data_IF_396146094968
#
_entry.id   IF_396146094968
#
_cell.length_a   1.000
_cell.length_b   1.000
_cell.length_c   1.000
_cell.angle_alpha   90.00
_cell.angle_beta   90.00
_cell.angle_gamma   90.00
#
_symmetry.space_group_name_H-M   'P 1'
#
loop_
_entity.id
_entity.type
_entity.pdbx_description
1 polymer ?
#
# COMPACT_ATOMS: atom_id res chain seq x y z
N UNK A 1 -15.93 21.48 0.52
CA UNK A 1 -14.76 21.67 0.70
C UNK A 1 -14.80 19.94 -0.02
N UNK A 2 -13.98 19.96 -0.83
CA UNK A 2 -13.16 18.46 -1.62
C UNK A 2 -12.42 17.50 -0.55
N UNK A 3 -13.08 16.56 0.36
CA UNK A 3 -13.00 15.61 1.26
C UNK A 3 -11.89 14.67 0.52
N UNK A 4 -10.78 14.87 1.29
CA UNK A 4 -9.25 14.04 0.91
C UNK A 4 -10.32 12.42 1.45
N UNK A 5 -10.92 12.06 1.81
CA UNK A 5 -11.47 11.18 2.64
C UNK A 5 -11.97 10.58 1.30
N UNK A 6 -12.79 10.49 0.09
CA UNK A 6 -12.96 9.97 -0.87
C UNK A 6 -11.80 9.47 -1.99
N UNK A 7 -10.94 10.24 -2.08
CA UNK A 7 -9.72 9.79 -3.10
C UNK A 7 -8.71 8.73 -1.95
N UNK A 8 -8.65 8.90 -0.60
CA UNK A 8 -7.90 7.94 0.28
C UNK A 8 -9.07 6.43 0.28
N UNK A 9 -10.15 6.81 0.26
CA UNK A 9 -11.00 5.27 0.29
C UNK A 9 -11.05 4.68 -0.82
N UNK A 10 -10.78 5.67 -2.06
CA UNK A 10 -10.60 4.79 -3.24
C UNK A 10 -9.25 4.33 -3.41
N UNK A 11 -8.51 4.87 -3.14
CA UNK A 11 -6.74 4.71 -3.40
C UNK A 11 -6.76 3.18 -2.30
N UNK A 12 -7.35 3.45 -1.05
CA UNK A 12 -6.94 2.04 -0.25
C UNK A 12 -7.92 0.94 -0.72
N UNK A 13 -8.82 1.03 -1.09
CA UNK A 13 -9.63 -0.10 -1.54
C UNK A 13 -8.61 -1.02 -2.57
N UNK A 14 -8.00 -0.01 -3.92
CA UNK A 14 -7.12 -0.90 -4.61
C UNK A 14 -6.17 -1.46 -4.24
N UNK A 15 -5.69 -1.00 -3.25
CA UNK A 15 -4.59 -1.45 -2.48
C UNK A 15 -4.67 -2.86 -1.51
N UNK A 16 -6.14 -2.51 -0.56
CA UNK A 16 -6.46 -3.79 -0.48
C UNK A 16 -6.92 -5.23 -1.16
N UNK A 17 -7.78 -4.85 -2.01
CA UNK A 17 -8.17 -5.81 -3.18
C UNK A 17 -7.23 -5.90 -3.90
N UNK A 18 -5.71 -5.26 -3.74
CA UNK A 18 -4.26 -6.17 -4.81
C UNK A 18 -3.71 -6.64 -3.38
N UNK A 19 -3.67 -6.94 -1.89
CA UNK A 19 -3.27 -7.25 -1.09
C UNK A 19 -1.53 -6.48 -0.60
N UNK A 20 -2.14 -5.17 -1.04
CA UNK A 20 -0.73 -4.78 -0.38
C UNK A 20 -0.69 -4.05 0.48
N UNK A 21 0.23 -4.08 1.27
CA UNK A 21 -0.05 -3.79 2.77
C UNK A 21 0.59 -2.28 2.94
N UNK A 22 -0.14 -1.43 3.60
CA UNK A 22 0.13 0.02 4.06
C UNK A 22 -0.50 0.32 5.35
N UNK A 23 0.17 1.65 5.67
CA UNK A 23 -0.18 2.02 6.83
C UNK A 23 -1.23 3.52 6.84
N UNK A 24 -1.46 4.41 7.35
CA UNK A 24 -2.41 5.59 7.51
C UNK A 24 -1.51 6.28 8.59
N UNK A 25 -0.95 7.43 7.96
CA UNK A 25 -0.31 8.67 8.80
C UNK A 25 -0.85 9.60 8.73
N UNK A 26 -1.38 10.21 10.16
CA UNK A 26 -1.72 11.84 9.94
C UNK A 26 -0.87 12.51 9.87
N UNK A 27 -1.27 13.97 9.62
CA UNK A 27 -0.42 14.88 8.60
C UNK A 27 0.34 15.38 9.87
N UNK A 28 0.17 14.92 11.32
CA UNK A 28 1.01 15.52 12.45
C UNK A 28 2.03 14.71 12.74
N UNK A 29 1.66 13.06 12.16
CA UNK A 29 2.80 12.24 12.55
C UNK A 29 3.76 12.23 11.56
N UNK A 30 3.76 12.91 9.60
CA UNK A 30 4.44 12.76 8.62
C UNK A 30 5.98 13.63 8.80
N UNK A 31 6.02 14.09 9.79
CA UNK A 31 7.59 14.49 9.72
C UNK A 31 8.36 13.74 11.24
N UNK A 32 7.80 13.06 10.92
CA UNK A 32 8.46 11.93 12.19
C UNK A 32 8.39 10.84 11.53
N UNK A 33 7.49 10.21 10.59
CA UNK A 33 7.24 8.96 10.11
C UNK A 33 7.67 8.98 8.60
N UNK A 34 8.32 9.68 7.90
CA UNK A 34 8.59 9.57 6.84
C UNK A 34 9.45 8.47 6.64
N UNK A 35 10.33 8.87 7.59
CA UNK A 35 11.42 7.51 7.36
C UNK A 35 11.39 6.14 7.47
N UNK A 36 10.28 6.04 7.94
CA UNK A 36 9.42 4.71 7.95
C UNK A 36 8.81 4.08 7.12
N UNK A 37 8.52 4.70 5.77
CA UNK A 37 8.23 3.95 4.35
C UNK A 37 8.98 4.24 3.42
N UNK A 38 9.18 3.58 2.32
CA UNK A 38 9.70 3.55 1.68
C UNK A 38 9.12 4.18 -0.29
N UNK A 39 7.47 4.28 -0.03
CA UNK A 39 6.74 5.05 -0.61
C UNK A 39 5.40 5.85 -0.01
N UNK A 40 5.30 6.96 -0.42
CA UNK A 40 3.68 7.80 0.56
C UNK A 40 2.88 7.93 -0.82
N UNK A 41 2.09 7.71 -0.33
CA UNK A 41 0.70 8.23 -1.22
C UNK A 41 -0.25 9.63 -0.41
N UNK A 42 -0.28 10.47 -1.22
CA UNK A 42 -0.87 12.08 -0.76
C UNK A 42 -2.18 12.11 -1.45
N UNK A 43 -3.72 11.18 -0.92
CA UNK A 43 -4.72 11.36 -1.69
C UNK A 43 -5.62 12.80 -1.25
N UNK A 44 -5.20 13.62 -2.40
CA UNK A 44 -5.76 14.88 -2.41
C UNK A 44 -5.52 15.56 -1.33
N UNK A 45 -4.51 15.55 -1.15
CA UNK A 45 -4.39 16.78 0.76
C UNK A 45 -4.11 17.75 -0.13
N UNK A 46 -5.10 18.89 0.12
CA UNK A 46 -4.93 20.27 -0.14
C UNK A 46 -4.28 21.29 0.63
N UNK A 47 -4.46 20.84 1.88
CA UNK A 47 -3.54 21.77 2.75
C UNK A 47 -2.19 20.97 3.42
N UNK A 48 -0.83 21.35 2.94
CA UNK A 48 0.28 21.60 3.22
C UNK A 48 0.98 22.98 4.05
N UNK A 49 1.79 22.35 5.02
CA UNK A 49 2.82 23.34 5.48
C UNK A 49 3.70 23.77 4.19
N UNK A 50 4.74 24.54 4.52
CA UNK A 50 5.76 24.98 3.76
C UNK A 50 6.76 23.92 4.33
N UNK A 51 7.00 23.92 5.51
CA UNK A 51 7.79 22.64 6.38
C UNK A 51 7.39 21.11 5.93
N UNK A 52 6.58 20.84 5.84
CA UNK A 52 5.95 19.41 5.17
C UNK A 52 6.04 18.89 3.82
N UNK A 53 5.84 20.29 2.88
CA UNK A 53 6.29 19.99 1.51
C UNK A 53 7.55 20.20 1.58
N UNK A 54 8.56 20.85 2.35
CA UNK A 54 9.62 20.68 1.88
C UNK A 54 10.19 18.99 2.46
N UNK A 55 9.86 18.69 3.74
CA UNK A 55 10.16 17.35 4.16
C UNK A 55 9.48 16.23 2.94
N UNK A 56 8.43 16.35 2.07
CA UNK A 56 8.26 15.55 0.93
C UNK A 56 9.12 16.08 0.09
N UNK A 57 9.58 16.62 -0.23
CA UNK A 57 10.42 17.27 -1.63
C UNK A 57 11.79 16.22 -0.90
N UNK A 58 12.79 16.59 -0.15
CA UNK A 58 13.73 16.10 1.02
C UNK A 58 13.92 14.31 1.22
N UNK A 59 12.19 13.90 1.01
CA UNK A 59 12.29 12.45 0.95
C UNK A 59 12.59 11.54 -0.40
N UNK A 60 12.31 12.40 -1.75
CA UNK A 60 12.12 11.87 -2.99
C UNK A 60 13.70 11.85 -3.16
N UNK A 61 14.30 13.05 -2.99
CA UNK A 61 15.72 13.52 -2.85
C UNK A 61 16.46 12.30 -2.26
N UNK A 62 15.88 11.99 -1.38
CA UNK A 62 16.52 10.82 -0.57
C UNK A 62 16.27 9.00 -1.30
N UNK A 63 15.86 9.32 -2.59
CA UNK A 63 15.15 8.02 -2.91
C UNK A 63 14.04 7.38 -2.44
N UNK A 64 13.21 8.72 -1.75
CA UNK A 64 11.69 7.99 -1.37
C UNK A 64 10.73 7.75 -2.90
N UNK A 65 9.61 7.18 -2.75
CA UNK A 65 8.46 7.21 -3.85
C UNK A 65 6.99 7.97 -3.51
N UNK A 66 7.03 8.88 -4.14
CA UNK A 66 5.79 10.11 -3.72
C UNK A 66 4.51 9.98 -4.45
N UNK A 67 3.33 9.53 -4.15
CA UNK A 67 2.09 9.60 -5.06
C UNK A 67 1.77 10.48 -4.86
N UNK A 68 1.43 11.75 -6.11
CA UNK A 68 0.49 12.83 -5.46
C UNK A 68 -1.08 12.59 -6.40
N UNK A 69 -1.75 13.13 -6.04
CA UNK A 69 -3.22 13.17 -6.71
C UNK A 69 -4.09 14.69 -6.31
N UNK A 70 -4.25 14.73 -7.40
CA UNK A 70 -5.13 16.08 -7.52
C UNK A 70 -5.13 17.36 -6.91
N UNK A 71 -5.30 17.78 -6.11
CA UNK A 71 -4.91 19.06 -5.69
C UNK A 71 -3.92 19.08 -4.58
N UNK A 72 -3.09 18.14 -4.28
CA UNK A 72 -2.47 17.96 -3.20
C UNK A 72 -1.41 19.19 -3.01
N UNK A 73 -1.45 19.48 -2.02
CA UNK A 73 -0.65 20.94 -1.66
C UNK A 73 -0.40 22.21 -2.16
N UNK A 74 -1.84 22.72 -2.99
CA UNK A 74 -1.82 23.61 -3.32
C UNK A 74 -2.26 24.70 -2.77
N UNK A 75 -2.81 24.63 -1.19
CA UNK A 75 -2.98 25.68 -0.27
C UNK A 75 -1.82 25.11 1.10
N UNK A 76 -1.73 26.34 2.12
CA UNK A 76 -0.87 26.27 3.28
C UNK A 76 -2.53 26.04 4.27
N UNK A 77 -1.46 25.48 5.47
CA UNK A 77 -2.66 25.26 6.38
C UNK A 77 -4.10 26.42 6.90
N UNK A 78 -3.43 27.93 6.48
CA UNK A 78 -4.66 29.17 6.60
C UNK A 78 -5.73 28.24 5.59
N UNK A 79 -5.56 28.00 4.40
CA UNK A 79 -6.04 28.24 3.29
C UNK A 79 -5.74 29.09 2.15
N UNK A 80 -4.86 29.47 2.57
CA UNK A 80 -4.12 30.37 1.33
C UNK A 80 -3.16 29.81 0.08
N UNK A 81 -3.03 29.99 -0.93
CA UNK A 81 -2.20 29.42 -1.63
C UNK A 81 -1.06 29.33 -1.75
N UNK A 82 -0.26 28.96 -2.11
CA UNK A 82 0.98 29.09 -1.84
C UNK A 82 1.60 29.99 -3.05
N UNK A 83 2.64 30.94 -2.53
CA UNK A 83 2.92 31.80 -3.57
C UNK A 83 3.57 31.21 -4.86
N UNK A 84 4.36 29.77 -4.36
CA UNK A 84 4.56 28.82 -5.79
C UNK A 84 4.21 27.62 -5.63
N UNK A 85 3.76 26.81 -6.35
CA UNK A 85 3.31 25.63 -6.00
C UNK A 85 4.52 24.62 -5.86
N UNK A 86 4.07 23.72 -4.59
CA UNK A 86 5.82 23.60 -3.99
C UNK A 86 5.74 22.56 -4.58
N UNK A 87 5.11 21.51 -5.55
CA UNK A 87 5.26 20.30 -6.34
C UNK A 87 5.11 20.87 -7.96
N UNK A 88 5.31 21.76 -8.27
CA UNK A 88 4.83 22.34 -9.64
C UNK A 88 6.22 22.05 -10.56
N UNK A 89 7.13 21.27 -10.24
CA UNK A 89 8.58 20.56 -10.77
C UNK A 89 8.15 19.26 -11.43
N UNK A 90 7.13 18.37 -10.76
CA UNK A 90 6.29 17.10 -10.48
C UNK A 90 4.96 17.41 -11.45
N UNK A 91 4.74 18.13 -11.21
CA UNK A 91 2.74 18.33 -11.78
C UNK A 91 2.74 18.70 -13.37
N UNK A 92 2.32 17.52 -14.43
CA UNK A 92 1.92 17.85 -15.23
C UNK A 92 2.20 19.34 -16.10
N UNK A 93 2.76 19.57 -17.45
CA UNK A 93 2.43 20.72 -17.48
C UNK A 93 1.42 20.94 -19.02
N UNK A 94 0.25 19.80 -19.16
CA UNK A 94 -0.84 19.98 -19.77
C UNK A 94 -1.75 19.00 -19.17
N UNK A 95 -2.68 19.42 -18.83
CA UNK A 95 -4.59 18.35 -18.43
C UNK A 95 -4.41 17.47 -19.93
N UNK A 96 -4.09 16.34 -20.15
CA UNK A 96 -4.27 15.65 -20.97
C UNK A 96 -5.17 14.17 -20.45
N UNK A 97 -5.91 13.94 -21.34
CA UNK A 97 -6.76 13.22 -20.94
C UNK A 97 -7.02 11.83 -19.91
N UNK A 98 -5.44 11.33 -19.46
CA UNK A 98 -5.16 10.29 -19.36
C UNK A 98 -5.04 10.89 -17.82
N UNK A 99 -6.26 9.82 -16.56
CA UNK A 99 -5.83 10.26 -15.39
C UNK A 99 -4.76 10.21 -14.53
N UNK A 100 -3.70 9.20 -15.47
CA UNK A 100 -2.29 8.81 -14.66
C UNK A 100 -1.30 8.74 -15.45
N UNK A 101 -0.54 9.66 -15.28
CA UNK A 101 0.62 10.33 -15.41
C UNK A 101 1.87 10.01 -15.31
N UNK A 102 3.02 9.58 -16.22
CA UNK A 102 4.73 9.77 -16.14
C UNK A 102 5.23 9.86 -14.35
N UNK A 103 5.93 9.06 -14.17
CA UNK A 103 7.32 9.10 -13.43
C UNK A 103 7.94 9.96 -13.77
N UNK A 104 8.33 11.20 -12.80
CA UNK A 104 9.75 11.77 -12.73
C UNK A 104 10.48 11.08 -12.17
N UNK A 105 11.34 10.67 -12.70
CA UNK A 105 12.57 10.56 -11.52
C UNK A 105 13.21 11.65 -11.56
N UNK A 106 13.33 11.94 -10.58
CA UNK A 106 15.01 13.04 -9.99
C UNK A 106 16.25 12.18 -9.98
N UNK A 107 16.74 12.09 -10.84
CA UNK A 107 18.19 11.33 -11.22
C UNK A 107 18.98 12.80 -10.34
N UNK A 108 19.63 12.03 -9.08
CA UNK A 108 20.54 13.29 -8.17
C UNK A 108 22.09 13.27 -9.39
N UNK A 109 21.91 14.26 -10.13
CA UNK A 109 23.30 14.76 -10.71
C UNK A 109 24.16 14.88 -9.45
N UNK A 110 25.01 14.22 -9.03
CA UNK A 110 26.55 14.97 -7.73
C UNK A 110 26.73 15.70 -8.63
N UNK A 111 27.01 16.66 -8.13
CA UNK A 111 27.57 17.94 -8.43
C UNK A 111 29.02 17.94 -7.79
N UNK A 112 30.24 17.52 -8.47
CA UNK A 112 31.68 17.44 -7.33
C UNK A 112 31.91 18.71 -6.83
N UNK A 113 31.32 18.31 -5.53
CA UNK A 113 31.66 19.45 -4.19
C UNK A 113 32.56 18.65 -3.28
N UNK A 114 33.34 19.39 -2.70
CA UNK A 114 34.75 18.38 -1.93
C UNK A 114 34.03 18.68 -0.61
N UNK A 115 33.62 17.38 0.17
CA UNK A 115 33.56 17.18 1.64
C UNK A 115 33.85 15.77 1.91
N UNK A 116 34.98 15.97 2.64
CA UNK A 116 35.08 14.11 2.70
C UNK A 116 34.75 14.26 4.48
N UNK A 117 33.46 13.39 4.72
CA UNK A 117 33.29 12.11 5.73
C UNK A 117 31.86 11.45 5.70
N UNK A 118 32.32 9.86 5.51
CA UNK A 118 31.24 9.13 6.55
C UNK A 118 30.10 8.87 5.76
N UNK A 119 29.60 7.62 4.44
CA UNK A 119 29.06 6.77 5.11
C UNK A 119 28.90 6.18 3.61
N UNK A 120 29.77 4.74 3.54
CA UNK A 120 29.78 4.19 2.44
C UNK A 120 28.84 2.85 2.20
N UNK A 121 27.39 3.26 2.08
CA UNK A 121 26.67 1.90 1.17
C UNK A 121 25.27 2.63 1.22
N UNK A 122 24.72 3.57 -0.08
CA UNK A 122 23.72 3.66 -0.66
C UNK A 122 24.16 4.18 -2.11
N UNK A 123 23.70 3.11 -3.28
CA UNK A 123 23.92 3.51 -4.55
C UNK A 123 23.04 4.87 -4.71
N UNK A 124 23.31 5.99 -5.55
CA UNK A 124 22.41 6.96 -5.67
C UNK A 124 20.71 6.46 -5.95
N UNK A 125 19.78 6.48 -4.89
CA UNK A 125 19.03 5.80 -5.26
C UNK A 125 17.94 7.11 -5.78
N UNK A 126 17.71 6.56 -7.24
CA UNK A 126 16.30 7.30 -8.00
C UNK A 126 15.04 8.26 -7.35
N UNK A 127 14.84 8.94 -6.58
CA UNK A 127 13.30 9.53 -6.18
C UNK A 127 12.58 9.38 -7.37
N UNK A 128 11.04 8.95 -6.46
CA UNK A 128 10.70 8.73 -8.01
C UNK A 128 8.98 9.47 -7.45
N UNK A 129 8.47 10.65 -8.24
CA UNK A 129 7.35 10.86 -8.36
C UNK A 129 6.42 10.10 -9.15
N UNK A 130 5.04 9.96 -8.39
CA UNK A 130 3.68 9.68 -9.72
C UNK A 130 3.00 10.61 -9.09
N UNK A 131 2.40 11.06 -10.69
CA UNK A 131 1.04 12.38 -10.24
C UNK A 131 -0.44 11.79 -11.22
N UNK A 132 -1.23 12.03 -10.31
CA UNK A 132 -2.57 11.41 -10.63
C UNK A 132 -3.42 13.02 -10.76
N UNK A 133 -3.59 13.15 -11.57
CA UNK A 133 -4.49 14.59 -12.02
C UNK A 133 -5.82 14.28 -11.32
N UNK A 134 -6.49 13.21 -11.61
CA UNK A 134 -7.49 13.25 -10.49
C UNK A 134 -7.61 11.87 -10.24
N UNK A 135 -8.41 11.39 -8.62
CA UNK A 135 -9.02 9.65 -8.42
C UNK A 135 -10.26 10.28 -9.08
N UNK A 136 -10.53 9.12 -9.95
CA UNK A 136 -12.07 9.89 -10.67
C UNK A 136 -12.96 8.61 -9.15
N UNK A 137 -13.88 9.57 -9.11
CA UNK A 137 -15.25 8.56 -8.20
C UNK A 137 -15.93 7.56 -8.57
N UNK A 138 -16.52 7.44 -10.21
CA UNK A 138 -17.17 6.89 -10.68
C UNK A 138 -18.06 5.61 -10.13
N UNK A 139 -18.66 5.36 -8.71
CA UNK A 139 -19.16 4.40 -8.82
C UNK A 139 -20.42 3.85 -9.40
N UNK A 140 -21.00 2.61 -9.67
CA UNK A 140 -21.83 2.07 -9.83
C UNK A 140 -22.79 1.85 -8.95
N UNK A 141 -24.46 2.15 -9.23
CA UNK A 141 -25.12 1.42 -8.33
C UNK A 141 -25.23 0.04 -8.71
N UNK A 142 -25.14 -0.97 -7.41
CA UNK A 142 -25.18 -2.12 -7.17
C UNK A 142 -26.27 -2.89 -6.40
N UNK A 143 -27.47 -3.06 -6.50
CA UNK A 143 -28.41 -3.96 -5.91
C UNK A 143 -28.40 -5.01 -5.18
N UNK A 144 -27.92 -4.95 -4.11
CA UNK A 144 -27.18 -5.59 -2.90
C UNK A 144 -28.56 -7.01 -2.32
N UNK A 145 -29.67 -6.55 -2.42
CA UNK A 145 -30.79 -7.48 -1.95
C UNK A 145 -31.85 -6.21 -2.64
N UNK A 146 -33.22 -7.10 -2.59
CA UNK A 146 -34.43 -6.56 -3.55
C UNK A 146 -34.88 -5.30 -3.16
N UNK A 147 -34.36 -3.76 -3.71
CA UNK A 147 -35.15 -3.27 -3.25
C UNK A 147 -34.12 -2.44 -2.65
N UNK A 148 -33.10 -2.88 -2.28
CA UNK A 148 -31.99 -2.05 -1.40
C UNK A 148 -30.40 -2.25 -2.32
N UNK A 149 -30.18 -0.61 -3.02
CA UNK A 149 -28.95 -0.34 -3.56
C UNK A 149 -27.65 0.49 -2.80
N UNK A 150 -26.59 0.02 -3.16
CA UNK A 150 -25.76 0.82 -2.80
C UNK A 150 -24.75 1.64 -3.55
N UNK A 151 -23.92 2.88 -3.89
CA UNK A 151 -22.72 2.80 -4.39
C UNK A 151 -21.66 2.29 -4.00
N UNK A 152 -21.05 1.48 -5.18
CA UNK A 152 -19.55 0.18 -4.96
C UNK A 152 -19.08 1.41 -6.06
N UNK A 153 -17.86 1.09 -6.38
CA UNK A 153 -16.43 1.04 -7.02
C UNK A 153 -16.88 -0.27 -8.12
N UNK A 154 -16.64 -0.10 -9.20
CA UNK A 154 -16.82 -1.04 -10.23
C UNK A 154 -15.72 -2.12 -9.85
N UNK A 155 -15.91 -4.04 -9.65
CA UNK A 155 -15.04 -4.78 -9.70
C UNK A 155 -13.52 -4.35 -10.88
N UNK A 156 -12.37 -4.53 -9.95
CA UNK A 156 -11.45 -4.38 -10.33
C UNK A 156 -10.87 -4.65 -12.46
N UNK A 157 -11.74 -5.87 -12.70
CA UNK A 157 -11.78 -6.12 -14.29
C UNK A 157 -12.52 -5.02 -14.95
N UNK A 158 -13.13 -4.57 -14.41
CA UNK A 158 -14.26 -3.59 -15.29
C UNK A 158 -13.78 -2.00 -14.50
N UNK A 159 -12.67 -1.94 -13.68
CA UNK A 159 -12.07 -0.69 -13.28
C UNK A 159 -10.68 -0.71 -14.07
N UNK A 160 -10.80 0.60 -15.32
CA UNK A 160 -9.44 0.75 -16.51
C UNK A 160 -8.77 2.31 -15.35
N UNK A 161 -9.09 2.52 -14.05
CA UNK A 161 -8.12 3.73 -13.36
C UNK A 161 -7.43 2.81 -12.33
N UNK A 162 -8.45 1.99 -12.16
CA UNK A 162 -7.55 0.80 -10.69
C UNK A 162 -6.49 -0.15 -11.53
N UNK A 163 -7.10 -0.53 -12.86
CA UNK A 163 -6.24 -1.70 -13.23
C UNK A 163 -4.74 -0.93 -13.88
N UNK A 164 -4.93 0.90 -14.44
CA UNK A 164 -3.63 1.45 -14.77
C UNK A 164 -3.04 1.73 -13.48
N UNK A 165 -3.86 2.11 -12.15
CA UNK A 165 -3.21 2.69 -10.69
C UNK A 165 -2.28 1.78 -10.16
N UNK A 166 -3.06 0.48 -10.42
CA UNK A 166 -1.85 -0.90 -9.50
C UNK A 166 -0.90 -1.20 -10.41
N UNK A 167 -0.83 -1.13 -12.15
CA UNK A 167 -0.05 -1.25 -12.65
C UNK A 167 1.23 -0.56 -12.47
N UNK A 168 1.34 1.17 -12.22
CA UNK A 168 2.20 2.31 -12.28
C UNK A 168 2.49 1.96 -10.84
N UNK A 169 1.58 1.23 -9.70
CA UNK A 169 2.18 0.93 -8.09
C UNK A 169 3.14 0.33 -8.14
N UNK A 170 3.12 -1.02 -8.57
CA UNK A 170 4.06 -1.86 -8.82
C UNK A 170 4.96 -1.44 -9.42
N UNK A 171 5.03 -0.63 -10.38
CA UNK A 171 6.37 -0.63 -11.13
C UNK A 171 7.18 0.53 -10.42
N UNK A 172 6.41 1.12 -9.32
CA UNK A 172 7.09 2.18 -8.36
C UNK A 172 7.48 1.42 -7.38
N UNK A 173 6.72 0.47 -6.92
CA UNK A 173 7.20 -0.72 -5.68
C UNK A 173 8.84 -1.18 -5.59
N UNK A 174 8.90 -1.43 -6.49
CA UNK A 174 9.78 -1.93 -7.08
C UNK A 174 9.93 -3.58 -6.65
N UNK A 175 9.75 -4.11 -5.37
CA UNK A 175 9.12 -4.87 -4.87
C UNK A 175 8.12 -5.21 -3.62
N UNK A 176 7.31 -5.87 -3.89
CA UNK A 176 5.97 -6.35 -2.81
C UNK A 176 6.48 -6.96 -1.23
N UNK A 177 5.95 -6.81 -0.40
CA UNK A 177 6.03 -7.38 0.87
C UNK A 177 5.61 -8.58 0.74
N UNK A 178 4.31 -8.97 0.31
CA UNK A 178 2.95 -9.60 0.02
C UNK A 178 3.01 -9.73 -1.21
N UNK A 179 2.89 -11.43 -1.88
CA UNK A 179 1.93 -11.71 -3.06
C UNK A 179 1.21 -12.49 -2.63
N UNK A 180 -0.17 -12.74 -3.06
CA UNK A 180 -0.97 -14.03 -2.83
C UNK A 180 -2.06 -14.12 -4.11
N UNK A 181 -2.08 -15.38 -4.23
CA UNK A 181 -3.67 -15.49 -5.37
C UNK A 181 -4.88 -15.30 -4.44
N UNK A 182 -4.79 -15.10 -3.24
CA UNK A 182 -6.13 -14.91 -2.59
C UNK A 182 -7.30 -13.85 -3.37
N UNK A 183 -8.18 -14.01 -3.72
CA UNK A 183 -8.99 -13.30 -4.40
C UNK A 183 -9.19 -11.86 -3.50
N UNK A 184 -10.00 -10.81 -4.24
CA UNK A 184 -10.06 -9.41 -3.15
C UNK A 184 -10.98 -9.09 -1.56
N UNK A 185 -12.11 -10.57 -2.08
CA UNK A 185 -12.94 -10.62 -0.43
C UNK A 185 -11.67 -11.16 0.54
N UNK A 186 -10.93 -12.03 0.27
CA UNK A 186 -10.04 -12.11 1.56
C UNK A 186 -9.33 -10.60 1.73
N UNK A 187 -9.18 -10.11 3.40
CA UNK A 187 -8.43 -9.08 3.92
C UNK A 187 -7.04 -9.95 4.69
N UNK A 188 -5.74 -9.36 4.31
CA UNK A 188 -4.62 -9.48 4.89
C UNK A 188 -4.02 -8.38 6.10
N UNK A 189 -3.83 -9.00 7.18
CA UNK A 189 -3.16 -7.51 8.02
C UNK A 189 -1.86 -8.10 8.50
N UNK A 190 -1.07 -7.35 8.87
CA UNK A 190 0.49 -7.93 9.11
C UNK A 190 1.10 -7.00 10.26
N UNK A 191 1.33 -7.78 11.27
CA UNK A 191 2.40 -7.68 12.33
C UNK A 191 3.20 -7.74 12.98
N UNK A 192 4.18 -7.45 13.74
CA UNK A 192 4.72 -7.68 14.54
C UNK A 192 4.69 -7.77 16.00
N UNK A 193 4.50 -9.42 16.75
CA UNK A 193 4.30 -9.26 18.16
C UNK A 193 5.43 -8.81 19.14
N UNK A 194 4.56 -8.11 20.20
CA UNK A 194 5.73 -7.77 20.92
C UNK A 194 6.26 -8.46 22.04
N UNK A 195 6.53 -9.54 22.07
CA UNK A 195 6.80 -10.77 23.07
C UNK A 195 7.51 -12.00 22.02
N UNK A 196 7.37 -11.53 20.89
CA UNK A 196 8.27 -13.05 20.02
C UNK A 196 8.60 -12.34 18.46
N UNK A 197 9.69 -13.04 18.42
CA UNK A 197 10.07 -12.76 16.67
C UNK A 197 9.62 -13.75 16.19
N UNK A 198 8.78 -12.67 15.42
CA UNK A 198 7.56 -13.27 14.11
C UNK A 198 7.21 -12.40 13.35
N UNK A 199 6.76 -13.13 11.95
CA UNK A 199 5.37 -12.18 11.38
C UNK A 199 4.42 -12.50 11.39
N UNK A 200 3.40 -11.78 11.78
CA UNK A 200 2.05 -12.75 11.67
C UNK A 200 1.67 -12.15 10.29
N UNK A 201 0.61 -13.03 9.66
CA UNK A 201 -0.12 -11.99 8.62
C UNK A 201 -1.77 -12.91 8.95
N UNK A 202 -2.60 -11.78 9.19
CA UNK A 202 -4.26 -12.49 9.76
C UNK A 202 -5.04 -12.32 8.58
N UNK A 203 -5.63 -13.23 7.88
CA UNK A 203 -6.72 -13.71 7.05
C UNK A 203 -7.58 -13.43 7.92
N UNK A 204 -8.43 -12.60 6.54
CA UNK A 204 -10.41 -12.58 7.01
C UNK A 204 -11.04 -13.21 5.51
N UNK A 205 -11.16 -14.08 5.77
CA UNK A 205 -12.56 -14.59 4.48
C UNK A 205 -13.90 -13.90 4.73
N UNK A 206 -14.27 -12.66 3.86
CA UNK A 206 -15.18 -12.14 3.83
C UNK A 206 -16.75 -12.96 2.56
N UNK A 207 -15.82 -13.75 1.71
CA UNK A 207 -17.32 -14.53 1.32
C UNK A 207 -17.72 -15.92 2.10
N UNK A 208 -19.43 -15.29 1.61
CA UNK A 208 -19.87 -16.08 2.79
C UNK A 208 -21.65 -15.81 1.73
N UNK A 209 -22.67 -16.71 2.13
CA UNK A 209 -24.06 -16.50 2.46
C UNK A 209 -24.91 -15.22 2.60
N UNK A 210 -24.86 -14.81 1.86
CA UNK A 210 -25.64 -13.23 1.87
C UNK A 210 -27.31 -13.49 2.13
N UNK A 211 -27.93 -14.68 1.65
CA UNK A 211 -29.06 -15.05 1.63
C UNK A 211 -29.45 -15.76 3.06
N UNK A 212 -28.31 -16.32 4.13
CA UNK A 212 -29.03 -16.77 5.30
C UNK A 212 -28.91 -16.08 6.54
N UNK A 213 -29.99 -16.57 7.45
CA UNK A 213 -30.16 -15.87 8.53
C UNK A 213 -29.24 -16.47 9.70
N UNK A 214 -27.82 -16.80 9.07
CA UNK A 214 -26.98 -17.40 10.18
C UNK A 214 -25.27 -16.74 9.42
N UNK A 215 -24.40 -16.66 9.40
CA UNK A 215 -23.56 -16.23 8.94
C UNK A 215 -22.55 -17.92 8.44
N UNK A 216 -22.58 -17.50 7.28
CA UNK A 216 -22.58 -19.37 6.37
C UNK A 216 -21.19 -18.97 5.66
N UNK A 217 -19.63 -19.03 5.98
CA UNK A 217 -18.62 -19.02 5.35
C UNK A 217 -18.72 -19.79 4.17
N UNK A 218 -17.93 -19.39 2.89
CA UNK A 218 -17.63 -20.14 1.77
C UNK A 218 -16.15 -20.62 1.97
N UNK A 219 -15.67 -21.40 2.57
CA UNK A 219 -14.15 -22.07 2.05
C UNK A 219 -13.28 -21.66 1.29
N UNK A 220 -12.19 -20.87 1.87
CA UNK A 220 -11.20 -20.34 0.34
C UNK A 220 -10.26 -21.06 0.59
N UNK A 221 -9.73 -21.70 -0.85
CA UNK A 221 -7.99 -22.38 -0.79
C UNK A 221 -8.24 -22.89 -1.93
N UNK A 222 -6.53 -23.96 -1.81
CA UNK A 222 -5.59 -23.37 -1.36
C UNK A 222 -5.57 -21.66 -1.68
N UNK A 223 -4.30 -20.72 -0.46
CA UNK A 223 -4.06 -20.20 -1.26
C UNK A 223 -2.51 -19.89 -0.75
N UNK A 224 -1.40 -19.60 -2.33
CA UNK A 224 -0.39 -19.11 -2.58
C UNK A 224 -0.03 -18.08 -1.83
N UNK A 225 0.71 -17.94 -1.09
CA UNK A 225 1.87 -16.91 0.10
C UNK A 225 2.89 -16.46 -0.72
N UNK A 226 3.59 -15.72 -0.65
CA UNK A 226 4.73 -15.24 -1.33
C UNK A 226 4.84 -14.24 -0.13
N UNK A 227 6.19 -14.19 0.54
CA UNK A 227 5.78 -13.03 1.62
C UNK A 227 7.62 -12.55 1.96
N UNK A 228 7.87 -11.08 2.56
CA UNK A 228 9.17 -10.88 2.57
C UNK A 228 9.42 -10.93 3.67
N UNK A 229 10.79 -11.41 4.21
CA UNK A 229 10.89 -11.26 5.72
C UNK A 229 12.10 -10.11 5.91
N UNK A 230 12.89 -9.71 7.20
CA UNK A 230 13.63 -8.91 6.97
C UNK A 230 15.23 -9.21 6.86
N UNK A 231 16.15 -8.45 5.95
CA UNK A 231 17.44 -9.37 5.58
C UNK A 231 18.48 -9.80 6.48
N UNK A 232 17.93 -9.35 7.98
CA UNK A 232 18.62 -9.38 8.89
C UNK A 232 17.88 -11.11 9.90
N UNK A 233 16.88 -11.47 9.35
CA UNK A 233 16.15 -12.58 9.79
C UNK A 233 16.18 -13.74 9.04
N UNK A 234 16.12 -15.14 9.70
CA UNK A 234 15.76 -16.51 9.18
C UNK A 234 14.23 -17.04 9.43
N UNK A 235 13.83 -17.66 8.73
CA UNK A 235 12.68 -17.84 8.89
C UNK A 235 12.75 -19.79 9.47
N UNK A 236 12.43 -19.89 10.32
CA UNK A 236 12.69 -21.48 11.48
C UNK A 236 11.47 -22.04 11.06
N UNK A 237 10.06 -21.39 10.97
CA UNK A 237 8.79 -22.39 10.42
C UNK A 237 7.91 -21.37 10.37
N UNK A 238 7.00 -21.89 8.97
CA UNK A 238 5.52 -21.34 9.13
C UNK A 238 4.61 -22.00 9.92
N UNK A 239 3.71 -21.34 10.61
CA UNK A 239 2.67 -22.29 11.45
C UNK A 239 0.98 -21.67 11.06
N UNK A 240 0.53 -22.28 10.62
CA UNK A 240 -1.65 -22.12 10.66
C UNK A 240 -2.02 -21.96 11.96
N UNK A 241 -2.78 -20.89 11.98
CA UNK A 241 -3.59 -20.97 13.22
C UNK A 241 -5.12 -20.56 12.73
N UNK A 242 -6.24 -21.11 13.06
CA UNK A 242 -7.43 -20.98 12.76
C UNK A 242 -8.79 -21.57 13.93
N UNK A 243 -9.67 -20.74 13.90
CA UNK A 243 -10.36 -21.13 14.89
C UNK A 243 -11.09 -22.42 15.31
N UNK A 244 -11.41 -23.06 14.45
CA UNK A 244 -11.76 -24.66 14.35
C UNK A 244 -10.57 -25.51 14.67
N UNK A 245 -9.59 -25.17 14.90
CA UNK A 245 -8.07 -26.14 15.35
C UNK A 245 -7.85 -25.58 16.49
N UNK A 246 -7.40 -26.93 17.72
CA UNK A 246 -6.94 -26.43 18.79
C UNK A 246 -5.53 -26.30 18.94
N UNK A 247 -4.61 -26.77 17.96
CA UNK A 247 -3.07 -26.25 17.96
C UNK A 247 -2.79 -25.89 16.19
N UNK A 248 -1.84 -25.21 16.58
CA UNK A 248 -1.31 -24.80 15.40
C UNK A 248 -0.65 -26.20 14.20
N UNK A 249 -0.65 -25.66 12.70
CA UNK A 249 -0.49 -26.38 11.92
C UNK A 249 1.13 -26.17 11.36
N UNK A 250 2.11 -27.01 11.47
CA UNK A 250 3.10 -26.50 10.43
C UNK A 250 2.89 -26.60 9.09
N UNK A 251 3.26 -25.57 8.27
CA UNK A 251 2.78 -25.40 6.84
C UNK A 251 4.70 -25.63 6.22
N UNK A 252 4.43 -26.64 5.32
CA UNK A 252 5.50 -26.30 4.93
C UNK A 252 5.84 -25.02 3.81
N UNK A 253 7.02 -24.71 3.66
CA UNK A 253 7.74 -23.42 2.71
C UNK A 253 9.15 -23.51 2.19
N UNK A 254 9.65 -22.69 1.41
CA UNK A 254 10.39 -22.76 0.65
C UNK A 254 11.26 -21.29 0.91
N UNK A 255 11.99 -20.87 0.72
CA UNK A 255 12.73 -19.64 0.82
C UNK A 255 13.72 -19.59 -0.07
N UNK A 256 13.54 -17.88 -1.11
CA UNK A 256 14.86 -18.03 -1.71
C UNK A 256 14.80 -16.37 -1.43
N UNK A 257 16.16 -16.58 -1.26
CA UNK A 257 16.98 -14.81 -0.19
C UNK A 257 16.04 -14.89 0.36
N UNK A 258 15.22 -13.39 0.74
CA UNK A 258 14.62 -12.57 2.12
C UNK A 258 13.06 -13.36 1.51
N UNK A 259 12.27 -14.09 0.74
CA UNK A 259 11.13 -14.33 0.05
C UNK A 259 10.49 -15.77 0.63
N UNK A 260 9.57 -16.06 1.32
CA UNK A 260 9.12 -17.06 2.17
C UNK A 260 7.99 -17.42 1.24
N UNK A 261 8.14 -18.80 0.32
CA UNK A 261 6.79 -19.05 -0.19
C UNK A 261 5.93 -20.05 0.74
N UNK A 262 4.77 -20.34 1.05
CA UNK A 262 3.79 -21.54 1.75
C UNK A 262 2.30 -21.25 0.84
N UNK A 263 1.46 -22.27 1.17
CA UNK A 263 0.60 -22.44 0.87
C UNK A 263 -0.54 -22.34 2.18
N UNK A 264 -1.28 -21.54 1.65
CA UNK A 264 -2.54 -21.92 3.34
C UNK A 264 -3.71 -23.01 2.63
N UNK A 265 -3.83 -24.36 3.49
CA UNK A 265 -4.89 -25.09 2.59
C UNK A 265 -6.46 -24.81 2.63
N UNK A 266 -7.01 -23.74 3.40
CA UNK A 266 -8.44 -24.20 3.67
C UNK A 266 -8.50 -22.45 4.44
N UNK A 267 -8.88 -21.46 3.74
CA UNK A 267 -9.72 -20.65 5.09
C UNK A 267 -10.76 -20.33 5.17
N UNK A 268 -11.20 -20.74 6.19
CA UNK A 268 -12.79 -20.61 6.72
C UNK A 268 -13.39 -18.93 6.98
N UNK A 269 -13.35 -18.80 7.91
CA UNK A 269 -13.78 -17.19 8.43
C UNK A 269 -12.62 -16.37 8.69
N UNK A 270 -11.84 -17.04 9.27
CA UNK A 270 -10.18 -16.15 9.47
C UNK A 270 -8.96 -17.02 10.06
N UNK A 271 -7.80 -16.69 9.77
CA UNK A 271 -6.85 -17.55 10.10
C UNK A 271 -5.57 -16.82 10.24
N UNK A 272 -4.26 -17.12 10.75
CA UNK A 272 -3.25 -16.60 10.81
C UNK A 272 -1.87 -17.14 10.24
N UNK A 273 -1.25 -16.76 9.52
CA UNK A 273 0.15 -17.26 9.36
C UNK A 273 1.23 -17.01 9.97
N UNK A 274 1.65 -17.96 11.12
CA UNK A 274 2.73 -17.03 12.15
C UNK A 274 4.39 -17.91 11.11
N UNK A 275 4.83 -16.65 10.54
CA UNK A 275 6.60 -16.87 10.21
C UNK A 275 7.53 -16.42 11.38
N UNK A 276 7.67 -17.95 12.14
CA UNK A 276 8.63 -17.70 13.61
C UNK A 276 10.05 -17.07 12.79
N UNK A 277 10.22 -16.40 13.21
CA UNK A 277 11.75 -15.61 12.83
C UNK A 277 12.81 -15.37 13.66
N UNK A 278 14.04 -15.96 13.43
CA UNK A 278 15.28 -15.77 14.39
C UNK A 278 16.77 -15.01 13.86
N UNK A 279 16.64 -14.11 14.39
CA UNK A 279 17.89 -13.01 14.13
C UNK A 279 19.17 -13.66 13.35
N UNK A 280 19.92 -13.09 12.57
CA UNK A 280 20.79 -13.93 12.24
C UNK A 280 22.40 -12.91 13.05
#
# INVERSE_FOLDING_TARGET
>A
ETDSLEPLKRLGRLLEDDHILFDIILDEQLEERLDDYDTLILPDIVRLSPEEAKALRSFVQRGGKLILTGKTGTCRKDGEQHSEDPFAAWRPTSPEDTPIRSTVTTQISASAGEEENACSCRSAADGRVLCLSTVPLDMETAEIRPGTELLVYPPLERDPFGQGFLQELHSLLERSWLTTDAPWYVRVRAWHPESETALVLHWVNYCQDEDSAIEVPHPTGPLQVECRIPDSCEVEGVEWLYPEMANPVSLDFTKQGNAVSFAIPSLVVYGLSVLRLREN
#
